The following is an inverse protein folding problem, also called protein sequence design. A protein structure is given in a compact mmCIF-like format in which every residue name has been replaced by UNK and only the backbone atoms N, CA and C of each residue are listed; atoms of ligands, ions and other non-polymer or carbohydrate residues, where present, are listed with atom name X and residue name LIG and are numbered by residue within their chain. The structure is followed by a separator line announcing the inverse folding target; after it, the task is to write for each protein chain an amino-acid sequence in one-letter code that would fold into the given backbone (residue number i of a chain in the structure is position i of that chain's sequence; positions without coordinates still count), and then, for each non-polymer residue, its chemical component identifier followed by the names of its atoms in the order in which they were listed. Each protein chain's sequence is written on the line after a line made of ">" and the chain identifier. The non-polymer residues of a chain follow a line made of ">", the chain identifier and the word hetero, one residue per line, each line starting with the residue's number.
data_IF_917014494910
#
_entry.id   IF_917014494910
#
_cell.length_a   1.000
_cell.length_b   1.000
_cell.length_c   1.000
_cell.angle_alpha   90.00
_cell.angle_beta   90.00
_cell.angle_gamma   90.00
#
_symmetry.space_group_name_H-M   'P 1'
#
loop_
_entity.id
_entity.type
_entity.pdbx_description
1 polymer ?
#
# COMPACT_ATOMS: atom_id res chain seq x y z
N UNK A 1 1.26 15.55 29.30
CA UNK A 1 2.08 15.81 27.88
C UNK A 1 1.01 17.00 27.92
N UNK A 2 1.55 18.06 27.27
CA UNK A 2 1.02 19.41 26.41
C UNK A 2 1.06 19.19 25.46
N UNK A 3 0.13 19.35 24.62
CA UNK A 3 0.67 20.16 23.40
C UNK A 3 -0.15 21.34 22.73
N UNK A 4 0.63 22.19 22.68
CA UNK A 4 0.43 23.73 22.35
C UNK A 4 0.68 23.73 20.35
N UNK A 5 -0.57 23.91 20.11
CA UNK A 5 -0.54 24.48 18.21
C UNK A 5 -0.81 26.09 18.02
N UNK A 6 -0.02 26.70 17.70
CA UNK A 6 -0.38 27.63 17.18
C UNK A 6 0.00 27.97 15.75
N UNK A 7 -0.90 28.54 15.26
CA UNK A 7 -1.49 28.68 13.88
C UNK A 7 -1.84 30.10 13.35
N UNK A 8 -1.26 30.50 12.14
CA UNK A 8 -1.59 31.99 11.87
C UNK A 8 -3.25 31.87 10.96
N UNK A 9 -3.44 30.90 10.27
CA UNK A 9 -4.91 30.89 9.94
C UNK A 9 -5.46 29.57 10.28
N UNK A 10 -6.72 30.10 10.42
CA UNK A 10 -8.00 28.66 10.83
C UNK A 10 -7.79 27.16 9.83
N UNK A 11 -7.31 25.96 11.31
CA UNK A 11 -7.06 24.86 11.00
C UNK A 11 -7.69 24.11 11.33
N UNK A 12 -8.72 22.96 11.05
CA UNK A 12 -8.83 21.78 11.46
C UNK A 12 -7.97 20.78 11.84
N UNK A 13 -8.04 20.17 13.07
CA UNK A 13 -7.18 19.18 13.57
C UNK A 13 -8.44 18.07 13.52
N UNK A 14 -7.96 17.07 12.33
CA UNK A 14 -8.94 15.70 12.17
C UNK A 14 -8.63 14.44 12.71
N UNK A 15 -7.05 14.19 13.38
CA UNK A 15 -6.87 13.64 14.51
C UNK A 15 -5.69 14.01 15.18
N UNK A 16 -5.75 13.19 16.70
CA UNK A 16 -4.58 13.29 17.53
C UNK A 16 -4.89 12.35 17.97
N UNK A 17 -3.19 11.15 17.66
CA UNK A 17 -2.83 10.03 18.15
C UNK A 17 -1.91 9.57 19.22
N UNK A 18 -1.38 9.47 20.12
CA UNK A 18 -0.49 8.69 20.98
C UNK A 18 -0.18 7.52 20.98
N UNK A 19 1.46 7.46 20.53
CA UNK A 19 1.71 5.93 20.67
C UNK A 19 2.60 6.10 21.78
N UNK A 20 2.74 4.02 22.60
CA UNK A 20 3.93 4.06 22.98
C UNK A 20 5.34 3.34 22.49
N UNK A 21 4.84 2.72 20.97
CA UNK A 21 5.87 2.24 20.49
C UNK A 21 6.09 3.39 19.43
N UNK A 22 7.03 3.35 19.08
CA UNK A 22 8.17 4.47 17.94
C UNK A 22 7.87 4.25 16.33
N UNK A 23 7.12 5.30 15.96
CA UNK A 23 6.34 5.34 14.74
C UNK A 23 6.83 6.70 13.83
N UNK A 24 7.14 5.93 12.52
CA UNK A 24 7.70 6.92 11.38
C UNK A 24 6.40 7.73 11.33
N UNK A 25 6.65 9.35 11.08
CA UNK A 25 6.09 10.27 10.60
C UNK A 25 5.63 9.90 9.42
N UNK A 26 4.49 10.11 8.13
CA UNK A 26 4.57 10.17 6.82
C UNK A 26 5.19 8.48 6.41
N UNK A 27 5.04 7.75 7.00
CA UNK A 27 5.15 5.98 6.53
C UNK A 27 4.66 6.12 5.28
N UNK A 28 3.64 6.30 5.22
CA UNK A 28 2.71 6.80 4.19
C UNK A 28 3.57 6.68 2.54
N UNK A 29 3.78 7.59 2.88
CA UNK A 29 5.14 8.42 1.54
C UNK A 29 6.34 7.50 1.44
N UNK A 30 6.51 6.79 2.60
CA UNK A 30 8.01 6.12 2.99
C UNK A 30 7.85 4.70 1.87
N UNK A 31 6.67 3.99 2.41
CA UNK A 31 5.86 2.97 1.80
C UNK A 31 5.34 3.13 0.31
N UNK A 32 5.34 4.09 -0.46
CA UNK A 32 5.28 4.35 -2.00
C UNK A 32 3.68 4.66 -1.37
N UNK A 33 2.52 4.54 -0.74
CA UNK A 33 1.25 4.52 -0.35
C UNK A 33 0.55 5.81 -0.93
N UNK A 34 1.13 7.12 -1.17
CA UNK A 34 0.72 7.84 -1.38
C UNK A 34 1.77 8.32 -2.69
N UNK A 35 1.03 8.85 -3.63
CA UNK A 35 1.22 9.42 -4.65
C UNK A 35 1.50 11.04 -4.75
N UNK A 36 2.66 11.55 -5.07
CA UNK A 36 2.87 12.88 -5.56
C UNK A 36 2.91 13.69 -3.91
N UNK A 37 2.44 12.92 -2.92
CA UNK A 37 2.77 13.43 -1.05
C UNK A 37 3.76 13.36 -1.39
N UNK A 38 5.45 13.32 -1.64
CA UNK A 38 6.30 13.08 -0.59
C UNK A 38 6.23 14.35 0.31
N UNK A 39 5.81 14.29 1.36
CA UNK A 39 6.27 15.15 2.46
C UNK A 39 8.10 14.82 2.32
N UNK A 40 8.89 15.71 2.34
CA UNK A 40 10.20 15.53 2.53
C UNK A 40 10.21 16.42 3.92
N UNK A 41 10.44 14.77 4.37
CA UNK A 41 10.33 14.68 6.52
C UNK A 41 11.55 15.66 6.15
N UNK A 42 11.93 16.91 6.40
CA UNK A 42 13.05 17.65 6.73
C UNK A 42 13.80 17.46 8.16
N UNK A 43 13.42 16.30 8.67
CA UNK A 43 14.02 15.62 10.03
C UNK A 43 13.35 14.40 10.57
N UNK A 44 13.59 13.63 10.94
CA UNK A 44 13.18 12.44 11.52
C UNK A 44 13.41 12.97 12.77
N UNK A 45 12.30 13.54 13.46
CA UNK A 45 12.72 13.12 15.20
C UNK A 45 13.45 12.01 15.59
N UNK A 46 14.89 12.36 16.84
CA UNK A 46 15.39 11.26 17.13
C UNK A 46 14.16 10.26 18.21
N UNK A 47 14.15 9.48 18.10
CA UNK A 47 13.08 8.63 18.58
C UNK A 47 14.08 7.88 19.23
N UNK A 48 13.51 7.44 20.36
CA UNK A 48 13.82 6.78 21.73
C UNK A 48 13.83 5.27 21.54
N UNK A 49 15.42 4.38 20.99
CA UNK A 49 15.39 3.23 21.57
C UNK A 49 14.86 2.68 21.91
N UNK A 50 14.61 2.88 22.86
CA UNK A 50 13.56 1.79 23.85
C UNK A 50 12.12 1.94 23.66
N UNK A 51 11.81 2.77 23.00
CA UNK A 51 10.42 2.94 22.23
C UNK A 51 10.23 1.67 20.66
N UNK A 52 11.54 1.16 20.18
CA UNK A 52 11.30 0.28 19.12
C UNK A 52 10.83 -1.11 19.40
N UNK A 53 10.33 -1.60 18.51
CA UNK A 53 9.58 -3.11 18.61
C UNK A 53 10.42 -4.04 17.97
N UNK A 54 11.39 -4.50 19.36
CA UNK A 54 12.18 -5.69 18.48
C UNK A 54 11.63 -6.85 17.98
N UNK A 55 12.17 -7.00 16.57
CA UNK A 55 11.60 -8.18 15.48
C UNK A 55 11.65 -9.67 16.54
N UNK A 56 12.29 -9.79 17.44
CA UNK A 56 11.96 -10.96 17.77
C UNK A 56 10.76 -11.47 18.78
N UNK A 57 9.94 -10.42 18.63
CA UNK A 57 8.49 -10.04 19.72
C UNK A 57 7.51 -10.06 18.28
N UNK A 58 7.88 -9.81 17.43
CA UNK A 58 6.92 -9.80 16.14
C UNK A 58 6.46 -11.06 15.76
N UNK A 59 4.90 -11.75 16.51
CA UNK A 59 4.92 -13.49 15.76
C UNK A 59 3.63 -13.09 14.61
N UNK A 60 4.04 -13.73 13.75
CA UNK A 60 2.81 -14.02 12.89
C UNK A 60 2.07 -14.98 13.50
N UNK A 61 0.21 -14.27 12.98
CA UNK A 61 -0.64 -15.69 13.93
C UNK A 61 -1.92 -15.56 12.60
N UNK A 62 -1.10 -15.40 11.57
CA UNK A 62 -2.19 -15.13 10.37
C UNK A 62 -2.88 -16.44 10.06
N UNK A 63 -2.39 -17.69 10.24
CA UNK A 63 -3.33 -18.97 10.50
C UNK A 63 -3.82 -19.05 11.91
N UNK A 64 -4.01 -18.57 12.46
CA UNK A 64 -4.72 -17.98 13.41
C UNK A 64 -6.36 -17.71 13.14
N UNK A 65 -6.67 -16.84 11.90
CA UNK A 65 -7.49 -16.18 11.45
C UNK A 65 -8.24 -16.69 10.85
N UNK A 66 -9.53 -17.20 10.89
CA UNK A 66 -10.49 -17.92 10.34
C UNK A 66 -11.01 -17.39 9.24
N UNK A 67 -11.91 -17.72 8.18
CA UNK A 67 -12.26 -16.72 6.98
C UNK A 67 -13.60 -15.80 6.94
N UNK A 68 -13.63 -15.47 8.45
CA UNK A 68 -14.96 -15.02 8.71
C UNK A 68 -14.33 -13.99 9.45
N UNK A 69 -13.09 -13.71 9.56
CA UNK A 69 -11.97 -12.88 10.21
C UNK A 69 -12.01 -13.16 11.78
N UNK A 70 -12.77 -14.30 12.12
CA UNK A 70 -12.56 -14.23 13.79
C UNK A 70 -11.27 -14.53 14.04
N UNK A 71 -9.85 -14.27 15.19
CA UNK A 71 -9.07 -14.43 15.77
C UNK A 71 -9.10 -15.45 16.81
N UNK A 72 -8.63 -16.50 16.58
CA UNK A 72 -8.48 -17.67 17.89
C UNK A 72 -7.33 -17.92 18.19
N UNK A 73 -6.87 -17.11 18.90
CA UNK A 73 -4.91 -17.22 19.77
C UNK A 73 -4.98 -17.53 20.99
N UNK A 74 -4.73 -17.82 21.24
CA UNK A 74 -3.84 -18.10 22.77
C UNK A 74 -2.32 -17.29 23.40
N UNK A 75 -3.55 -16.22 23.70
CA UNK A 75 -2.22 -14.83 23.96
C UNK A 75 -1.26 -15.22 25.21
N UNK A 76 0.20 -14.98 24.97
CA UNK A 76 0.85 -15.21 26.28
C UNK A 76 0.85 -14.20 27.08
N UNK A 77 1.31 -14.59 28.07
CA UNK A 77 1.43 -13.13 29.72
C UNK A 77 2.27 -12.19 28.80
N UNK A 78 1.94 -11.13 29.17
CA UNK A 78 2.56 -9.28 28.72
C UNK A 78 1.17 -8.76 27.96
N UNK A 79 2.04 -7.41 27.61
CA UNK A 79 0.90 -6.63 26.49
C UNK A 79 1.26 -6.87 25.39
N UNK A 80 -0.35 -7.46 24.68
CA UNK A 80 0.43 -7.22 22.96
C UNK A 80 -0.40 -6.15 21.86
N UNK A 81 -0.21 -6.20 21.06
CA UNK A 81 -1.04 -5.19 20.18
C UNK A 81 -1.03 -6.27 19.21
N UNK A 82 -2.14 -5.93 18.75
CA UNK A 82 -3.00 -7.07 17.41
C UNK A 82 -2.55 -6.05 16.32
N UNK A 83 -2.28 -6.57 15.14
CA UNK A 83 -1.86 -5.60 13.68
C UNK A 83 -2.97 -6.56 12.69
N UNK A 84 -3.76 -6.42 12.49
CA UNK A 84 -4.51 -7.05 11.50
C UNK A 84 -4.32 -5.76 10.28
N UNK A 85 -3.83 -6.90 9.11
CA UNK A 85 -3.21 -5.65 8.32
C UNK A 85 -3.62 -6.53 6.80
N UNK A 86 -4.33 -5.86 5.83
CA UNK A 86 -4.82 -6.30 4.74
C UNK A 86 -4.90 -5.45 3.23
N UNK A 87 -5.42 -5.52 2.26
CA UNK A 87 -5.85 -4.66 1.16
C UNK A 87 -7.04 -5.14 0.75
N UNK A 88 -7.74 -3.92 -0.11
CA UNK A 88 -9.03 -4.02 -0.35
C UNK A 88 -8.82 -3.57 -1.71
N UNK A 89 -10.06 -3.61 -2.84
CA UNK A 89 -10.21 -2.86 -4.14
C UNK A 89 -9.50 -1.54 -3.37
N UNK A 90 -9.29 -0.79 -4.74
CA UNK A 90 -9.14 1.28 -4.61
C UNK A 90 -10.19 1.05 -4.88
N UNK A 91 -11.25 0.98 -5.64
CA UNK A 91 -12.86 1.44 -5.57
C UNK A 91 -12.11 2.42 -7.14
N UNK A 92 -10.96 2.87 -7.63
CA UNK A 92 -10.84 3.53 -8.86
C UNK A 92 -11.14 2.98 -9.98
N UNK A 93 -11.79 4.04 -10.93
CA UNK A 93 -12.31 3.71 -12.31
C UNK A 93 -11.47 4.09 -13.32
N UNK A 94 -11.31 3.53 -14.56
CA UNK A 94 -10.12 4.32 -15.19
C UNK A 94 -10.73 6.08 -15.97
N UNK A 95 -9.80 6.93 -16.07
CA UNK A 95 -10.04 8.49 -16.71
C UNK A 95 -9.20 8.69 -17.28
N UNK A 96 -9.47 9.30 -17.72
CA UNK A 96 -10.04 9.84 -19.11
C UNK A 96 -11.22 8.82 -19.86
N UNK A 97 -12.08 8.37 -19.79
CA UNK A 97 -12.97 7.57 -20.39
C UNK A 97 -14.36 7.33 -21.19
N UNK A 98 -14.90 7.39 -22.14
CA UNK A 98 -15.91 7.69 -22.33
C UNK A 98 -17.14 6.34 -21.70
N UNK A 99 -18.27 6.61 -21.46
CA UNK A 99 -18.95 6.23 -20.23
C UNK A 99 -19.04 4.27 -20.91
N UNK A 100 -18.85 3.75 -22.10
CA UNK A 100 -18.59 2.57 -22.55
C UNK A 100 -17.62 2.03 -22.73
N UNK A 101 -16.34 2.90 -22.25
CA UNK A 101 -14.99 1.71 -21.77
C UNK A 101 -14.75 1.98 -20.25
N UNK A 102 -15.71 3.16 -19.45
CA UNK A 102 -15.54 2.92 -17.89
C UNK A 102 -15.68 1.92 -17.42
N UNK A 103 -14.20 1.48 -16.75
CA UNK A 103 -14.82 0.03 -16.17
C UNK A 103 -13.87 0.38 -14.23
N UNK A 104 -13.69 -0.91 -13.58
CA UNK A 104 -12.20 -0.89 -12.39
C UNK A 104 -10.88 -0.37 -13.25
N UNK A 105 -9.77 0.60 -12.68
CA UNK A 105 -8.85 0.78 -12.89
C UNK A 105 -8.20 -1.27 -12.98
N UNK A 106 -7.25 -1.35 -13.87
CA UNK A 106 -6.83 -2.61 -13.72
C UNK A 106 -5.76 -2.79 -12.85
N UNK A 107 -5.44 -3.99 -12.31
CA UNK A 107 -3.95 -4.58 -11.55
C UNK A 107 -2.71 -4.55 -12.32
N UNK A 108 -2.22 -3.07 -12.26
CA UNK A 108 -0.87 -2.80 -12.55
C UNK A 108 0.38 -3.16 -12.47
N UNK A 109 0.18 -4.20 -11.25
CA UNK A 109 1.27 -5.35 -10.41
C UNK A 109 1.30 -6.35 -10.58
N UNK A 110 0.45 -6.70 -11.28
CA UNK A 110 0.01 -8.05 -12.37
C UNK A 110 -0.19 -7.81 -13.56
N UNK A 111 0.93 -8.70 -14.49
CA UNK A 111 0.80 -9.52 -15.72
C UNK A 111 -0.53 -9.79 -16.63
N UNK A 112 -1.47 -10.39 -15.81
CA UNK A 112 -2.64 -10.53 -15.67
C UNK A 112 -4.11 -9.50 -15.94
N UNK A 113 -3.51 -8.69 -15.26
CA UNK A 113 -3.94 -6.78 -15.44
C UNK A 113 -3.70 -5.89 -16.34
N UNK A 114 -2.13 -6.11 -16.56
CA UNK A 114 -2.00 -5.80 -17.85
C UNK A 114 -2.44 -6.53 -19.02
N UNK A 115 -2.02 -7.76 -19.21
CA UNK A 115 -2.83 -8.05 -20.39
C UNK A 115 -4.22 -8.14 -20.70
N UNK A 116 -5.26 -8.47 -19.86
CA UNK A 116 -6.75 -7.92 -19.95
C UNK A 116 -6.84 -5.92 -20.48
N UNK A 117 -6.10 -5.61 -20.08
CA UNK A 117 -6.38 -4.06 -20.04
C UNK A 117 -5.51 -3.98 -21.67
N UNK A 118 -5.16 -4.53 -22.36
CA UNK A 118 -4.66 -4.42 -23.87
C UNK A 118 -5.50 -5.30 -24.35
N UNK A 119 -5.62 -6.11 -24.02
CA UNK A 119 -7.04 -6.95 -24.60
C UNK A 119 -8.15 -6.43 -25.34
N UNK A 120 -8.58 -5.86 -23.23
CA UNK A 120 -9.83 -4.96 -23.86
C UNK A 120 -9.77 -3.73 -24.74
N UNK A 121 -8.85 -2.62 -24.89
CA UNK A 121 -8.81 -1.85 -25.45
C UNK A 121 -7.50 -1.31 -26.69
N UNK A 122 -6.25 -2.05 -26.80
CA UNK A 122 -5.73 -1.69 -27.97
C UNK A 122 -5.72 -2.92 -28.85
N UNK A 123 -5.79 -4.53 -28.10
CA UNK A 123 -5.96 -5.93 -28.98
C UNK A 123 -6.94 -5.61 -29.77
N UNK A 124 -8.40 -5.34 -28.94
CA UNK A 124 -9.41 -5.13 -30.01
C UNK A 124 -9.21 -4.23 -31.43
N UNK A 125 -8.41 -3.60 -31.04
CA UNK A 125 -8.35 -2.27 -32.34
C UNK A 125 -7.05 -2.63 -33.40
N UNK A 126 -6.17 -3.38 -32.77
CA UNK A 126 -5.18 -4.14 -33.64
C UNK A 126 -5.78 -5.56 -33.90
N UNK A 127 -6.36 -6.44 -33.68
CA UNK A 127 -6.86 -7.34 -34.27
C UNK A 127 -8.54 -6.99 -35.26
N UNK A 128 -8.57 -5.86 -34.98
CA UNK A 128 -9.88 -5.57 -35.37
C UNK A 128 -9.91 -4.41 -36.86
N UNK A 129 -10.22 -3.05 -36.48
CA UNK A 129 -9.87 -1.99 -37.10
C UNK A 129 -8.93 -1.50 -38.16
N UNK A 130 -7.83 -1.75 -36.99
CA UNK A 130 -6.48 -1.14 -37.16
C UNK A 130 -5.17 -2.79 -37.84
N UNK A 131 -5.79 -3.33 -38.03
CA UNK A 131 -5.49 -5.40 -38.60
C UNK A 131 -4.77 -4.44 -39.59
N UNK A 132 -3.17 -5.28 -40.07
CA UNK A 132 -2.83 -5.44 -41.21
C UNK A 132 -1.70 -4.38 -40.92
N UNK A 133 -1.26 -4.40 -39.99
CA UNK A 133 0.01 -3.15 -39.62
C UNK A 133 -0.69 -1.90 -39.74
N UNK A 134 -1.77 -1.82 -39.73
CA UNK A 134 -2.47 0.11 -39.74
C UNK A 134 -1.92 0.68 -38.38
N UNK A 135 -1.44 -0.43 -37.10
CA UNK A 135 -1.07 0.17 -36.02
C UNK A 135 0.05 -0.11 -35.59
N UNK A 136 1.42 1.33 -36.01
CA UNK A 136 2.58 1.13 -36.20
C UNK A 136 3.47 1.35 -34.52
N UNK A 137 2.34 1.71 -32.96
CA UNK A 137 2.59 2.29 -32.12
C UNK A 137 1.90 2.62 -31.52
N UNK A 138 2.20 2.39 -29.77
CA UNK A 138 1.24 3.22 -28.61
C UNK A 138 2.08 3.72 -27.70
N UNK A 139 1.03 4.82 -27.21
CA UNK A 139 1.61 5.63 -25.85
C UNK A 139 1.48 4.80 -24.88
N UNK A 140 2.22 4.51 -23.87
CA UNK A 140 1.87 4.33 -22.44
C UNK A 140 2.60 5.41 -21.75
N UNK A 141 1.85 6.06 -20.98
CA UNK A 141 2.07 7.64 -20.53
C UNK A 141 2.09 7.30 -18.53
N UNK A 142 1.56 8.12 -17.82
CA UNK A 142 1.58 8.62 -16.74
C UNK A 142 1.02 7.00 -15.85
N UNK A 143 1.09 6.85 -14.54
CA UNK A 143 0.19 6.26 -13.19
C UNK A 143 -0.45 7.44 -12.75
N UNK A 144 -1.84 7.75 -13.34
CA UNK A 144 -2.39 8.63 -12.82
C UNK A 144 -3.75 8.14 -11.58
N UNK A 145 -3.99 6.81 -11.76
CA UNK A 145 -5.89 6.26 -10.53
C UNK A 145 -4.54 5.80 -9.73
N UNK A 146 -4.00 6.88 -8.88
CA UNK A 146 -3.62 6.44 -7.45
C UNK A 146 -3.06 5.48 -7.50
N UNK A 147 -2.39 5.49 -6.46
CA UNK A 147 -1.30 4.35 -6.02
C UNK A 147 -1.82 2.82 -6.03
N UNK A 148 -1.56 1.92 -6.51
CA UNK A 148 -1.45 0.29 -6.15
C UNK A 148 -0.48 -0.23 -5.47
N UNK A 149 -0.69 -0.80 -4.64
CA UNK A 149 0.12 -1.04 -3.56
C UNK A 149 0.00 -2.14 -3.25
N UNK A 150 -0.60 -3.31 -3.70
CA UNK A 150 -0.76 -4.85 -3.10
C UNK A 150 -1.23 -5.74 -4.99
N UNK A 151 -0.46 -6.70 -4.49
CA UNK A 151 -1.04 -7.75 -5.84
C UNK A 151 -1.18 -9.30 -5.08
N UNK A 152 -1.44 -10.41 -5.67
CA UNK A 152 -1.90 -11.53 -5.14
C UNK A 152 -0.22 -12.05 -4.77
N UNK A 153 0.47 -11.63 -5.71
CA UNK A 153 1.95 -12.37 -5.95
C UNK A 153 2.90 -11.81 -4.93
N UNK A 154 2.72 -10.50 -4.46
CA UNK A 154 3.57 -9.57 -4.00
C UNK A 154 4.49 -10.06 -2.87
N UNK A 155 4.16 -11.22 -1.98
CA UNK A 155 5.06 -11.54 -1.15
C UNK A 155 6.00 -12.54 -1.66
N UNK A 156 5.08 -13.41 -2.88
CA UNK A 156 6.38 -14.33 -3.46
C UNK A 156 7.38 -13.48 -4.71
N UNK A 157 6.82 -12.81 -5.24
CA UNK A 157 7.71 -11.58 -5.75
C UNK A 157 8.44 -10.68 -4.87
N UNK A 158 8.73 -10.76 -3.84
CA UNK A 158 9.11 -9.51 -2.89
C UNK A 158 10.50 -10.46 -2.04
N UNK A 159 9.32 -11.94 -2.13
CA UNK A 159 11.06 -12.63 -1.19
C UNK A 159 11.82 -13.38 -2.20
N UNK A 160 11.62 -13.63 -3.92
CA UNK A 160 12.38 -13.55 -5.04
C UNK A 160 13.38 -12.89 -5.36
N UNK A 161 13.00 -10.99 -4.80
CA UNK A 161 14.13 -10.79 -5.33
C UNK A 161 14.90 -9.61 -3.95
N UNK A 162 14.54 -10.14 -2.93
CA UNK A 162 15.01 -9.53 -1.61
C UNK A 162 15.62 -10.68 -0.64
N UNK A 163 15.80 -11.76 -1.01
CA UNK A 163 16.14 -12.52 -0.48
C UNK A 163 15.58 -12.98 1.20
N UNK A 164 14.41 -12.14 1.44
CA UNK A 164 13.43 -12.31 2.38
C UNK A 164 12.31 -12.13 2.57
N UNK A 165 11.28 -12.78 3.55
CA UNK A 165 10.05 -12.67 3.58
C UNK A 165 9.14 -11.05 4.14
N UNK A 166 8.57 -11.18 3.18
CA UNK A 166 7.94 -9.43 3.20
C UNK A 166 7.20 -9.60 4.45
N UNK A 167 6.25 -10.62 5.22
CA UNK A 167 4.92 -10.45 5.73
C UNK A 167 5.61 -10.24 7.49
N UNK A 168 7.15 -10.75 7.76
CA UNK A 168 7.78 -10.08 9.06
C UNK A 168 8.02 -8.70 9.48
N UNK A 169 8.25 -8.19 8.02
CA UNK A 169 8.24 -6.27 7.59
C UNK A 169 7.18 -5.31 7.61
N UNK A 170 5.76 -5.89 7.54
CA UNK A 170 4.53 -5.52 6.90
C UNK A 170 4.62 -4.67 8.67
N UNK A 171 5.10 -4.81 9.49
CA UNK A 171 4.53 -3.70 10.99
C UNK A 171 5.85 -2.13 10.95
N UNK A 172 6.64 -2.64 9.98
CA UNK A 172 7.61 -1.63 9.72
C UNK A 172 7.08 -0.96 8.33
N UNK A 173 6.25 -1.55 7.23
CA UNK A 173 5.60 -1.00 6.18
C UNK A 173 4.56 0.21 6.49
N UNK A 174 4.29 -0.36 7.76
CA UNK A 174 2.83 0.19 8.60
C UNK A 174 3.12 1.44 9.35
N UNK A 175 4.81 1.95 9.31
CA UNK A 175 5.11 2.85 10.46
C UNK A 175 5.64 2.40 11.63
N UNK A 176 5.74 1.16 12.30
CA UNK A 176 6.46 0.92 13.08
C UNK A 176 7.87 0.53 13.17
N UNK A 177 8.63 1.29 14.24
CA UNK A 177 10.05 1.39 14.05
C UNK A 177 10.47 0.29 15.14
N UNK A 178 11.50 -0.67 13.77
CA UNK A 178 11.75 -1.99 14.46
C UNK A 178 13.31 -1.69 14.77
N UNK A 179 13.70 -2.85 15.33
CA UNK A 179 14.94 -3.22 15.93
C UNK A 179 15.34 -4.91 16.00
#
# INVERSE_FOLDING_TARGET
>A
YRITIENKYDMTLWSLKLYTAARKNCWESEAGWTLRNLERANAHPQQNPAAYVARDRIVDITDAMREDGTLEWTVPEGRWTILRIGHVNTGRRNSPAPPEGTGWECNKLSPDGARAQFAGYIGRLHDGPLSGGLLDGMLLDSWECETQTWTDDMEAEFAGRNDYALRSWLPAVMGLSLI
#
